data_IF_655320804053
#
_entry.id   IF_655320804053
#
_cell.length_a   1.000
_cell.length_b   1.000
_cell.length_c   1.000
_cell.angle_alpha   90.00
_cell.angle_beta   90.00
_cell.angle_gamma   90.00
#
_symmetry.space_group_name_H-M   'P 1'
#
loop_
_entity.id
_entity.type
_entity.pdbx_description
1 polymer ?
#
# COMPACT_ATOMS: atom_id res chain seq x y z
N UNK A 1 -18.43 3.57 -4.86
CA UNK A 1 -18.94 2.10 -6.34
C UNK A 1 -19.50 0.75 -5.64
N UNK A 2 -20.12 0.43 -6.23
CA UNK A 2 -20.62 -0.94 -5.54
C UNK A 2 -19.76 -2.06 -6.17
N UNK A 3 -19.12 -3.09 -5.14
CA UNK A 3 -18.12 -4.17 -5.53
C UNK A 3 -18.35 -5.14 -6.32
N UNK A 4 -20.02 -5.62 -6.12
CA UNK A 4 -20.35 -6.74 -7.24
C UNK A 4 -19.90 -6.34 -8.18
N UNK A 5 -19.44 -7.37 -8.98
CA UNK A 5 -18.88 -7.44 -10.45
C UNK A 5 -17.96 -7.03 -10.85
N UNK A 6 -17.11 -5.84 -9.80
CA UNK A 6 -16.25 -5.09 -10.16
C UNK A 6 -14.62 -5.83 -10.44
N UNK A 7 -14.06 -5.78 -11.73
CA UNK A 7 -12.61 -6.46 -11.70
C UNK A 7 -11.47 -5.52 -11.02
N UNK A 8 -10.99 -6.05 -10.22
CA UNK A 8 -9.99 -5.39 -9.18
C UNK A 8 -8.82 -6.22 -9.18
N UNK A 9 -7.98 -5.46 -9.59
CA UNK A 9 -6.33 -6.06 -9.49
C UNK A 9 -5.21 -5.37 -8.33
N UNK A 10 -4.79 -6.30 -7.39
CA UNK A 10 -3.80 -5.53 -6.25
C UNK A 10 -2.68 -6.59 -5.94
N UNK A 11 -2.01 -5.43 -5.94
CA UNK A 11 -0.37 -5.72 -6.57
C UNK A 11 0.09 -6.35 -5.01
N UNK A 12 1.29 -7.20 -5.59
CA UNK A 12 1.46 -7.51 -3.42
C UNK A 12 0.49 -8.33 -2.67
N UNK A 13 0.21 -9.57 -3.43
CA UNK A 13 -1.15 -9.89 -2.99
C UNK A 13 -0.64 -11.07 -1.73
N UNK A 14 0.75 -11.66 -2.03
CA UNK A 14 1.14 -13.41 -1.11
C UNK A 14 0.55 -12.94 0.54
N UNK A 15 0.47 -11.92 0.78
CA UNK A 15 0.82 -12.04 2.34
C UNK A 15 0.27 -10.56 2.98
N UNK A 16 -0.07 -10.75 4.06
CA UNK A 16 -0.08 -8.90 4.87
C UNK A 16 -0.99 -8.38 4.37
N UNK A 17 -0.82 -6.69 3.98
CA UNK A 17 -1.92 -6.26 3.60
C UNK A 17 -2.80 -6.20 2.84
N UNK A 18 -1.69 -6.38 1.14
CA UNK A 18 -2.22 -7.19 -0.02
C UNK A 18 -3.39 -8.15 0.11
N UNK A 19 -2.65 -9.25 0.28
CA UNK A 19 -3.72 -10.06 0.56
C UNK A 19 -5.15 -9.78 1.76
N UNK A 20 -4.79 -9.25 2.60
CA UNK A 20 -5.46 -9.13 3.36
C UNK A 20 -7.03 -8.01 2.15
N UNK A 21 -6.30 -6.92 1.53
CA UNK A 21 -7.29 -6.24 0.93
C UNK A 21 -7.98 -6.96 -0.25
N UNK A 22 -7.23 -7.97 -0.82
CA UNK A 22 -7.72 -8.77 -2.03
C UNK A 22 -8.45 -10.28 -1.78
N UNK A 23 -9.00 -10.56 -0.21
CA UNK A 23 -9.24 -11.55 -0.42
C UNK A 23 -10.55 -10.69 0.01
N UNK A 24 -10.83 -9.64 1.14
CA UNK A 24 -12.16 -8.68 1.06
C UNK A 24 -12.30 -8.40 0.35
N UNK A 25 -11.82 -8.09 -1.03
CA UNK A 25 -12.40 -7.44 -1.85
C UNK A 25 -13.25 -8.77 -2.81
N UNK A 26 -12.12 -10.21 -2.60
CA UNK A 26 -13.20 -11.50 -3.34
C UNK A 26 -14.29 -11.52 -2.54
N UNK A 27 -14.66 -11.38 -0.94
CA UNK A 27 -15.76 -11.79 -0.59
C UNK A 27 -16.50 -10.75 -0.59
N UNK A 28 -16.58 -9.41 -0.83
CA UNK A 28 -17.76 -8.10 -1.23
C UNK A 28 -17.86 -8.06 -2.94
N UNK A 29 -17.21 -9.57 -3.26
CA UNK A 29 -18.62 -10.06 -5.08
C UNK A 29 -17.28 -9.36 -5.89
N UNK A 30 -16.09 -8.42 -5.53
CA UNK A 30 -15.64 -8.22 -7.25
C UNK A 30 -14.59 -10.08 -7.36
N UNK A 31 -14.48 -9.59 -8.63
CA UNK A 31 -13.34 -10.61 -9.11
C UNK A 31 -11.78 -10.09 -8.95
N UNK A 32 -10.97 -10.94 -8.25
CA UNK A 32 -10.27 -10.61 -7.66
C UNK A 32 -8.79 -11.30 -8.24
N UNK A 33 -7.83 -9.85 -8.82
CA UNK A 33 -6.57 -11.23 -9.90
C UNK A 33 -5.53 -10.15 -8.68
N UNK A 34 -4.71 -11.50 -7.63
CA UNK A 34 -3.40 -10.61 -6.82
C UNK A 34 -2.08 -11.38 -7.35
N UNK A 35 -1.28 -10.41 -7.67
CA UNK A 35 -0.26 -10.46 -8.09
C UNK A 35 0.78 -11.14 -6.86
N UNK A 36 1.59 -11.77 -7.02
CA UNK A 36 3.03 -12.02 -6.34
C UNK A 36 4.43 -12.30 -7.04
N UNK A 37 5.26 -12.43 -6.45
CA UNK A 37 6.80 -12.62 -6.31
C UNK A 37 7.62 -13.68 -6.00
N UNK A 38 7.67 -13.14 -4.62
CA UNK A 38 8.50 -13.71 -3.57
C UNK A 38 7.26 -15.21 -2.68
N UNK A 39 7.55 -15.46 -1.71
CA UNK A 39 6.91 -16.48 -0.81
C UNK A 39 5.68 -17.08 -1.16
N UNK A 40 6.63 -18.07 -1.97
CA UNK A 40 5.90 -19.43 -2.69
C UNK A 40 5.13 -20.13 -1.59
N UNK A 41 5.40 -20.33 -0.04
CA UNK A 41 4.41 -20.74 0.63
C UNK A 41 3.22 -20.16 0.83
N UNK A 42 3.23 -18.90 1.17
CA UNK A 42 2.10 -18.11 1.59
C UNK A 42 1.50 -17.71 -0.25
N UNK A 43 2.06 -17.30 -1.04
CA UNK A 43 1.53 -17.51 -2.11
C UNK A 43 0.61 -18.50 -2.41
N UNK A 44 1.06 -19.83 -2.07
CA UNK A 44 -0.13 -21.01 -2.00
C UNK A 44 -1.15 -21.02 -0.94
N UNK A 45 -0.92 -20.96 0.35
CA UNK A 45 -2.36 -20.58 1.34
C UNK A 45 -2.97 -19.33 0.54
N UNK A 46 -2.44 -18.31 0.18
CA UNK A 46 -3.30 -17.08 -0.53
C UNK A 46 -4.34 -17.88 -1.85
N UNK A 47 -3.86 -18.51 -2.57
CA UNK A 47 -4.38 -18.82 -3.52
C UNK A 47 -5.47 -20.32 -3.17
N UNK A 48 -5.17 -21.25 -1.93
CA UNK A 48 -6.20 -22.06 -1.74
C UNK A 48 -7.54 -20.72 -1.23
N UNK A 49 -6.94 -19.91 -0.29
CA UNK A 49 -7.59 -19.20 0.99
C UNK A 49 -8.99 -18.53 -1.06
N UNK A 50 -8.29 -18.07 -1.64
CA UNK A 50 -8.90 -17.65 -2.72
C UNK A 50 -9.80 -18.54 -3.44
N UNK A 51 -9.54 -19.53 -3.74
CA UNK A 51 -9.79 -20.76 -4.38
C UNK A 51 -11.40 -20.90 -3.17
N UNK A 52 -11.77 -20.64 -2.16
CA UNK A 52 -12.45 -21.00 -1.36
C UNK A 52 -13.39 -20.39 -1.07
N UNK A 53 -13.46 -19.43 -1.60
CA UNK A 53 -14.03 -17.92 -1.49
C UNK A 53 -15.35 -18.13 -2.98
N UNK A 54 -14.42 -18.96 -4.28
CA UNK A 54 -15.63 -19.64 -5.17
C UNK A 54 -15.27 -18.08 -6.27
N UNK A 55 -15.40 -17.99 -7.48
CA UNK A 55 -15.37 -17.32 -8.89
C UNK A 55 -14.28 -17.50 -9.38
N UNK A 56 -14.18 -16.53 -10.55
CA UNK A 56 -12.92 -16.04 -11.24
C UNK A 56 -12.42 -15.41 -10.77
N UNK A 57 -11.44 -15.55 -9.81
CA UNK A 57 -10.12 -14.59 -9.54
C UNK A 57 -8.84 -15.48 -10.26
N UNK A 58 -7.67 -14.70 -9.85
CA UNK A 58 -6.39 -15.44 -10.74
C UNK A 58 -5.60 -14.80 -9.49
N UNK A 59 -4.22 -15.23 -9.67
CA UNK A 59 -3.62 -15.27 -8.95
C UNK A 59 -2.30 -15.30 -9.83
N UNK A 60 -0.99 -14.45 -9.84
CA UNK A 60 -0.15 -14.31 -11.06
C UNK A 60 0.91 -13.97 -10.23
N UNK A 61 1.94 -14.67 -10.91
CA UNK A 61 3.63 -14.60 -9.87
C UNK A 61 3.74 -13.62 -11.67
N UNK A 62 4.73 -12.93 -10.64
CA UNK A 62 5.44 -11.64 -11.82
C UNK A 62 6.34 -11.04 -10.84
N UNK A 63 7.40 -10.59 -11.73
CA UNK A 63 8.20 -9.48 -11.04
C UNK A 63 7.84 -8.24 -11.51
N UNK A 64 7.02 -7.89 -10.68
CA UNK A 64 6.85 -6.11 -11.06
C UNK A 64 8.05 -4.96 -11.53
N UNK A 65 9.17 -5.46 -11.39
CA UNK A 65 10.60 -4.87 -11.88
C UNK A 65 10.37 -4.42 -13.26
N UNK A 66 10.41 -5.69 -13.85
CA UNK A 66 10.40 -6.07 -15.18
C UNK A 66 9.13 -5.41 -16.28
N UNK A 67 9.24 -4.27 -16.85
CA UNK A 67 8.26 -3.66 -17.95
C UNK A 67 7.37 -4.43 -18.59
N UNK A 68 8.14 -5.91 -19.33
CA UNK A 68 7.72 -6.24 -20.38
C UNK A 68 6.24 -7.18 -19.60
N UNK A 69 6.83 -7.66 -18.60
CA UNK A 69 6.23 -8.61 -17.48
C UNK A 69 4.85 -7.80 -16.93
N UNK A 70 4.95 -6.28 -17.17
CA UNK A 70 3.97 -5.58 -16.18
C UNK A 70 2.96 -5.57 -17.56
N UNK A 71 3.66 -5.66 -19.16
CA UNK A 71 2.43 -4.72 -20.20
C UNK A 71 2.16 -6.25 -20.49
N UNK A 72 2.53 -7.89 -20.14
CA UNK A 72 2.35 -9.44 -20.24
C UNK A 72 0.74 -9.30 -19.40
N UNK A 73 1.05 -8.61 -18.14
CA UNK A 73 0.05 -8.54 -17.03
C UNK A 73 -1.17 -7.73 -17.41
N UNK A 74 -1.12 -6.85 -18.11
CA UNK A 74 -2.14 -5.85 -18.46
C UNK A 74 -2.76 -6.58 -19.90
N UNK A 75 -1.90 -7.05 -20.51
CA UNK A 75 -2.53 -7.91 -21.92
C UNK A 75 -3.36 -8.91 -21.49
N UNK A 76 -2.94 -9.64 -20.55
CA UNK A 76 -4.12 -10.84 -19.67
C UNK A 76 -4.91 -10.19 -19.39
N UNK A 77 -5.13 -9.30 -18.34
CA UNK A 77 -6.31 -8.74 -17.73
C UNK A 77 -7.12 -8.33 -19.15
N UNK A 78 -6.84 -7.13 -19.88
CA UNK A 78 -7.78 -7.34 -21.17
C UNK A 78 -8.13 -8.66 -21.36
N UNK A 79 -7.55 -9.17 -22.15
CA UNK A 79 -7.55 -10.31 -22.81
C UNK A 79 -8.92 -11.19 -21.74
N UNK A 80 -8.70 -11.54 -20.70
CA UNK A 80 -9.53 -12.11 -20.01
C UNK A 80 -10.77 -11.80 -19.37
N UNK A 81 -10.58 -10.40 -19.04
CA UNK A 81 -11.75 -9.65 -18.44
C UNK A 81 -12.20 -8.51 -18.84
N UNK A 82 -11.85 -7.47 -20.16
CA UNK A 82 -12.19 -6.63 -20.98
C UNK A 82 -12.29 -5.20 -20.30
N UNK A 83 -11.55 -5.43 -18.86
CA UNK A 83 -11.87 -3.85 -18.17
C UNK A 83 -11.13 -4.17 -16.71
N UNK A 84 -10.86 -3.30 -15.96
CA UNK A 84 -10.19 -3.05 -15.30
C UNK A 84 -10.81 -2.08 -14.24
N UNK A 85 -11.54 -2.33 -12.96
CA UNK A 85 -12.59 -1.11 -12.23
C UNK A 85 -11.40 -0.40 -11.45
N UNK A 86 -10.82 -1.40 -10.12
CA UNK A 86 -9.98 -0.73 -9.17
C UNK A 86 -8.49 -1.30 -9.45
N UNK A 87 -7.97 -0.70 -9.22
CA UNK A 87 -6.03 -0.62 -8.88
C UNK A 87 -6.11 -0.88 -7.03
N UNK A 88 -5.39 -1.68 -6.46
CA UNK A 88 -5.22 -1.11 -5.46
C UNK A 88 -3.19 -1.46 -5.94
N UNK A 89 -2.53 -0.20 -5.60
CA UNK A 89 -1.11 -0.17 -6.02
C UNK A 89 -0.41 -0.74 -4.46
N UNK A 90 -0.09 -1.97 -4.15
CA UNK A 90 0.58 -2.11 -3.03
C UNK A 90 2.06 -2.81 -3.44
N UNK A 91 2.81 -2.68 -4.20
CA UNK A 91 4.47 -2.76 -4.36
C UNK A 91 5.27 -2.67 -3.04
N UNK A 92 5.82 -3.35 -3.01
CA UNK A 92 6.58 -2.69 -1.62
C UNK A 92 8.30 -3.87 -2.05
N UNK A 93 8.92 -3.28 -1.72
CA UNK A 93 10.30 -3.76 -1.49
C UNK A 93 10.61 -5.35 -0.82
N UNK A 94 10.27 -6.95 -1.59
CA UNK A 94 10.25 -7.61 -1.41
C UNK A 94 11.47 -8.64 -0.36
N UNK A 95 11.00 -9.12 0.53
CA UNK A 95 12.42 -10.02 1.58
C UNK A 95 13.68 -9.84 1.75
N UNK A 96 13.85 -8.85 1.44
CA UNK A 96 15.02 -8.53 2.18
C UNK A 96 15.35 -7.82 3.46
N UNK A 97 15.87 -8.37 4.56
CA UNK A 97 15.62 -8.00 6.31
C UNK A 97 16.81 -6.80 5.90
N UNK A 98 17.01 -5.89 5.18
CA UNK A 98 18.02 -4.80 6.45
C UNK A 98 17.68 -3.48 6.15
N UNK A 99 16.83 -3.64 7.77
CA UNK A 99 16.45 -2.01 8.17
C UNK A 99 17.48 -1.88 9.23
N UNK A 100 18.40 -2.15 9.60
CA UNK A 100 19.58 -1.21 10.77
C UNK A 100 20.96 -2.07 9.51
N UNK A 101 21.41 -0.87 9.55
CA UNK A 101 22.93 -1.03 8.95
C UNK A 101 23.53 0.25 7.80
N UNK A 102 24.35 -0.04 7.13
CA UNK A 102 24.64 1.37 5.78
C UNK A 102 24.15 0.66 4.94
N UNK A 103 23.31 1.59 4.21
CA UNK A 103 22.63 0.90 3.12
C UNK A 103 23.36 1.11 1.96
N UNK A 104 23.39 -0.32 1.55
CA UNK A 104 24.26 -0.57 0.36
C UNK A 104 23.40 -0.11 -1.19
N UNK A 105 24.09 0.17 -2.25
CA UNK A 105 24.12 0.62 -3.10
C UNK A 105 22.55 -0.66 -4.15
N UNK A 106 22.75 -1.59 -4.03
CA UNK A 106 22.18 -2.60 -4.40
C UNK A 106 20.59 -2.37 -3.72
N UNK A 107 20.46 -2.37 -2.39
CA UNK A 107 19.58 -1.69 -1.56
C UNK A 107 18.52 -0.83 -2.02
N UNK A 108 19.42 0.20 -2.06
CA UNK A 108 18.83 1.56 -3.08
C UNK A 108 18.59 1.20 -3.81
N UNK A 109 18.78 0.35 -4.80
CA UNK A 109 18.48 0.16 -6.35
C UNK A 109 16.94 -0.67 -6.20
N UNK A 110 16.97 -1.50 -5.71
CA UNK A 110 16.00 -2.16 -5.02
C UNK A 110 14.63 -1.48 -4.56
N UNK A 111 15.15 -0.95 -3.73
CA UNK A 111 13.85 0.05 -3.14
C UNK A 111 13.00 1.08 -3.97
N UNK A 112 14.28 1.70 -4.71
CA UNK A 112 13.98 2.66 -5.69
C UNK A 112 12.84 1.85 -6.74
N UNK A 113 13.77 0.78 -7.98
CA UNK A 113 12.81 -0.41 -8.79
C UNK A 113 11.54 -0.79 -8.21
N UNK A 114 11.45 -1.15 -6.64
CA UNK A 114 10.14 -1.92 -6.23
C UNK A 114 9.18 -0.82 -5.51
N UNK A 115 9.77 -0.20 -5.22
CA UNK A 115 8.70 1.13 -4.11
C UNK A 115 8.15 1.85 -5.06
N UNK A 116 8.62 2.33 -6.14
CA UNK A 116 8.84 3.72 -6.83
C UNK A 116 8.66 3.67 -8.05
N UNK A 117 9.53 2.93 -8.71
CA UNK A 117 9.22 2.72 -10.51
C UNK A 117 8.55 1.89 -11.11
N UNK A 118 8.05 0.37 -10.30
CA UNK A 118 7.22 -0.78 -10.76
C UNK A 118 5.72 -0.02 -10.63
N UNK A 119 5.80 1.16 -9.34
CA UNK A 119 4.28 1.90 -9.40
C UNK A 119 4.31 2.28 -10.42
N UNK A 120 5.18 3.39 -10.59
CA UNK A 120 4.41 4.59 -11.74
C UNK A 120 4.68 3.23 -13.48
N UNK A 121 5.19 2.50 -13.38
CA UNK A 121 5.13 1.62 -14.44
C UNK A 121 3.75 0.74 -14.20
N UNK A 122 3.08 0.44 -13.80
CA UNK A 122 1.74 -0.25 -13.47
C UNK A 122 0.90 0.85 -13.84
N UNK A 123 0.85 2.14 -13.27
CA UNK A 123 0.25 3.10 -13.44
C UNK A 123 0.13 3.35 -14.85
N UNK A 124 1.11 3.75 -15.61
CA UNK A 124 1.57 3.79 -17.20
C UNK A 124 0.65 2.92 -18.05
N UNK A 125 0.55 1.32 -17.99
CA UNK A 125 -0.21 0.14 -18.36
C UNK A 125 -1.53 -0.01 -17.72
N UNK A 126 -2.17 0.41 -16.58
CA UNK A 126 -3.13 0.81 -15.89
C UNK A 126 -4.06 1.37 -16.29
N UNK A 127 -3.84 2.91 -16.70
CA UNK A 127 -4.92 3.55 -16.90
C UNK A 127 -5.52 3.89 -17.84
N UNK A 128 -5.10 3.53 -18.89
CA UNK A 128 -5.70 3.22 -20.24
C UNK A 128 -7.10 2.48 -19.96
N UNK A 129 -6.88 1.03 -19.66
CA UNK A 129 -7.75 0.38 -18.52
C UNK A 129 -8.63 0.54 -18.32
N UNK A 130 -8.09 1.05 -17.11
CA UNK A 130 -9.22 2.06 -15.71
C UNK A 130 -10.01 3.03 -16.55
N UNK A 131 -9.35 4.09 -17.68
CA UNK A 131 -10.24 4.61 -18.33
C UNK A 131 -11.89 4.68 -19.33
N UNK A 132 -11.59 3.51 -19.66
CA UNK A 132 -12.47 2.85 -19.99
C UNK A 132 -13.89 2.57 -19.71
N UNK A 133 -13.67 2.58 -18.36
CA UNK A 133 -15.17 2.64 -17.24
C UNK A 133 -15.42 4.00 -17.09
N UNK A 134 -16.99 3.97 -16.51
CA UNK A 134 -17.39 5.15 -16.58
C UNK A 134 -17.21 5.79 -15.03
N UNK A 135 -16.41 4.70 -14.01
CA UNK A 135 -16.57 4.48 -12.88
C UNK A 135 -15.12 3.55 -12.47
N UNK A 136 -13.69 4.37 -11.73
CA UNK A 136 -12.61 3.55 -11.84
C UNK A 136 -12.33 4.08 -10.58
N UNK A 137 -11.67 2.91 -9.41
CA UNK A 137 -10.98 3.90 -8.53
C UNK A 137 -9.33 3.08 -8.36
N UNK A 138 -8.30 3.99 -7.99
CA UNK A 138 -6.92 3.33 -7.45
C UNK A 138 -6.66 3.80 -5.99
N UNK A 139 -6.11 2.79 -5.57
CA UNK A 139 -5.49 3.71 -4.53
C UNK A 139 -4.13 3.05 -4.08
N UNK A 140 -2.97 4.09 -4.57
CA UNK A 140 -1.81 3.92 -3.91
C UNK A 140 -1.57 3.59 -2.52
N UNK A 141 -0.55 2.51 -2.21
CA UNK A 141 -0.41 2.65 -0.56
C UNK A 141 1.49 3.13 -0.95
N UNK A 142 1.26 3.92 0.58
CA UNK A 142 2.31 4.29 0.90
C UNK A 142 2.59 4.44 2.14
N UNK A 143 3.89 4.78 3.23
CA UNK A 143 4.07 4.86 4.30
C UNK A 143 4.47 6.28 4.58
N UNK A 144 3.91 6.70 5.99
CA UNK A 144 4.70 7.97 6.71
C UNK A 144 6.53 8.32 6.53
N UNK A 145 6.88 7.09 6.12
CA UNK A 145 8.00 7.24 6.23
C UNK A 145 8.80 8.50 5.17
N UNK A 146 7.83 8.71 4.16
CA UNK A 146 7.81 9.68 3.19
C UNK A 146 7.26 11.33 3.80
N UNK A 147 7.08 11.35 5.08
CA UNK A 147 6.69 12.90 5.40
C UNK A 147 7.73 13.15 6.60
N UNK A 148 8.65 11.79 7.41
CA UNK A 148 9.14 11.93 8.81
C UNK A 148 10.62 11.69 8.19
N UNK A 149 10.65 10.90 7.29
CA UNK A 149 12.12 10.38 6.72
C UNK A 149 12.84 9.53 7.69
N UNK A 150 13.94 9.88 8.44
CA UNK A 150 14.07 9.04 9.53
C UNK A 150 14.55 9.70 11.11
N UNK A 151 13.60 10.69 11.00
CA UNK A 151 13.30 11.24 12.19
C UNK A 151 12.66 10.74 13.43
N UNK A 152 12.78 11.05 14.25
CA UNK A 152 12.26 10.11 15.49
C UNK A 152 12.55 9.27 16.22
N UNK A 153 11.86 7.85 16.66
CA UNK A 153 12.21 6.90 17.23
C UNK A 153 11.91 5.79 15.38
N UNK A 154 10.81 6.55 14.48
CA UNK A 154 10.69 5.92 13.15
C UNK A 154 11.92 6.06 12.73
N UNK A 155 13.33 6.60 12.49
CA UNK A 155 14.45 6.31 12.15
C UNK A 155 15.07 4.79 12.54
N UNK A 156 14.77 4.69 13.44
CA UNK A 156 15.32 2.49 13.66
C UNK A 156 15.04 1.77 12.79
N UNK A 157 13.58 2.12 11.90
CA UNK A 157 13.21 1.09 10.69
C UNK A 157 13.60 1.81 9.37
N UNK A 158 12.81 2.89 9.17
CA UNK A 158 12.99 3.88 7.80
C UNK A 158 14.04 4.31 7.62
N UNK A 159 14.55 3.47 6.60
CA UNK A 159 15.90 4.24 5.19
C UNK A 159 15.52 5.15 4.87
N UNK A 160 16.67 6.06 4.15
CA UNK A 160 16.42 7.16 3.24
C UNK A 160 16.09 6.72 2.23
N UNK A 161 16.31 5.78 1.11
CA UNK A 161 15.81 4.70 -0.03
C UNK A 161 14.07 4.69 0.20
N UNK A 162 13.69 4.17 0.90
CA UNK A 162 12.40 3.75 1.19
C UNK A 162 11.82 5.16 2.12
N UNK A 163 12.17 6.27 2.46
CA UNK A 163 11.92 7.34 2.39
C UNK A 163 11.73 8.27 1.53
N UNK A 164 12.31 8.46 0.64
CA UNK A 164 12.42 8.99 -0.36
C UNK A 164 11.35 8.57 -1.62
N UNK A 165 11.55 7.15 -1.85
CA UNK A 165 10.29 6.54 -2.66
C UNK A 165 8.95 6.87 -2.01
N UNK A 166 8.77 6.71 -1.11
CA UNK A 166 7.39 6.94 -0.61
C UNK A 166 6.84 8.42 -0.46
N UNK A 167 7.96 9.26 -0.41
CA UNK A 167 7.13 10.77 -0.65
C UNK A 167 7.25 10.83 -1.97
N UNK A 168 7.88 10.58 -3.15
CA UNK A 168 7.91 10.81 -4.49
C UNK A 168 5.89 9.96 -5.23
N UNK A 169 5.82 8.98 -4.19
CA UNK A 169 4.19 8.70 -4.49
C UNK A 169 3.08 9.76 -4.56
N UNK A 170 2.87 10.50 -3.20
CA UNK A 170 2.39 11.93 -3.23
C UNK A 170 2.37 12.16 -4.79
N UNK A 171 3.33 13.13 -5.15
CA UNK A 171 3.69 13.92 -6.11
C UNK A 171 2.72 12.97 -7.61
N UNK A 172 3.23 11.67 -7.55
CA UNK A 172 2.59 10.78 -8.53
C UNK A 172 1.21 10.85 -8.26
N UNK A 173 0.74 10.33 -7.12
CA UNK A 173 -0.74 10.17 -7.03
C UNK A 173 -1.59 11.54 -7.25
N UNK A 174 -0.64 12.79 -7.41
CA UNK A 174 -1.18 13.96 -7.81
C UNK A 174 -1.61 14.14 -9.09
N UNK A 175 -0.47 13.95 -9.90
CA UNK A 175 -0.36 13.48 -11.73
C UNK A 175 -1.12 12.65 -12.35
N UNK A 176 -1.40 11.50 -11.19
CA UNK A 176 -2.62 10.47 -12.07
C UNK A 176 -3.50 10.60 -11.73
N UNK A 177 -4.15 11.69 -11.02
CA UNK A 177 -5.34 12.12 -10.66
C UNK A 177 -5.72 12.99 -12.07
N UNK A 178 -5.00 13.62 -12.08
CA UNK A 178 -5.23 14.88 -13.10
C UNK A 178 -5.15 14.35 -14.33
N UNK A 179 -4.36 12.70 -14.74
CA UNK A 179 -4.44 12.60 -15.45
C UNK A 179 -5.66 11.21 -15.90
N UNK A 180 -6.11 11.05 -14.74
CA UNK A 180 -7.58 9.69 -14.62
C UNK A 180 -8.53 10.80 -14.31
N UNK A 181 -8.60 11.89 -14.63
CA UNK A 181 -10.07 12.60 -14.16
C UNK A 181 -10.29 12.78 -15.49
N UNK A 182 -11.76 12.61 -15.68
CA UNK A 182 -12.91 12.39 -14.59
C UNK A 182 -13.24 11.03 -14.10
N UNK A 183 -12.90 10.28 -15.22
CA UNK A 183 -13.55 8.44 -15.02
C UNK A 183 -12.89 7.81 -13.84
N UNK A 184 -11.27 8.02 -13.47
CA UNK A 184 -10.71 7.26 -12.54
C UNK A 184 -10.34 8.40 -11.40
N UNK A 185 -11.00 7.97 -10.45
CA UNK A 185 -10.50 8.51 -8.88
C UNK A 185 -8.93 7.68 -8.42
N UNK A 186 -8.08 8.71 -8.47
CA UNK A 186 -6.82 8.25 -7.72
C UNK A 186 -6.36 9.20 -6.55
N UNK A 187 -6.51 7.92 -5.72
CA UNK A 187 -5.71 8.49 -4.02
C UNK A 187 -4.67 7.76 -3.16
N UNK A 188 -4.16 8.55 -2.49
CA UNK A 188 -2.98 7.63 -1.86
C UNK A 188 -3.80 7.30 -0.38
N UNK A 189 -3.50 5.98 0.57
CA UNK A 189 -3.29 5.76 1.50
C UNK A 189 -2.16 5.66 2.06
N UNK A 190 -1.47 6.30 2.90
CA UNK A 190 -0.32 6.59 3.81
C UNK A 190 -0.70 5.87 5.25
N UNK A 191 0.39 4.75 6.03
CA UNK A 191 0.45 4.11 6.52
C UNK A 191 1.30 4.69 7.57
N UNK A 192 1.21 4.49 8.95
CA UNK A 192 2.17 4.59 9.72
C UNK A 192 2.62 3.21 10.42
N UNK A 193 2.37 2.72 11.52
CA UNK A 193 2.80 1.57 12.09
C UNK A 193 1.44 0.63 12.46
N UNK A 194 1.21 -0.59 11.89
CA UNK A 194 0.54 -1.18 11.84
C UNK A 194 1.05 -2.94 12.43
N UNK A 195 -0.41 -3.28 13.01
CA UNK A 195 0.15 -5.04 13.36
C UNK A 195 -0.26 -5.81 11.74
N UNK A 196 0.75 -5.78 10.58
CA UNK A 196 0.92 -6.59 10.26
C UNK A 196 1.70 -7.90 10.36
N UNK A 197 1.81 -8.41 9.16
CA UNK A 197 2.63 -9.14 9.86
C UNK A 197 4.65 -9.07 9.39
N UNK A 198 4.09 -7.55 9.19
CA UNK A 198 5.63 -6.44 9.56
C UNK A 198 5.70 -6.79 11.21
N UNK A 199 4.99 -7.16 12.02
CA UNK A 199 5.42 -7.08 13.04
C UNK A 199 6.27 -8.26 13.59
N UNK A 200 5.71 -9.50 12.46
CA UNK A 200 7.27 -10.52 12.37
C UNK A 200 7.58 -11.30 11.11
N UNK A 201 9.35 -10.38 10.97
CA UNK A 201 10.22 -11.20 9.88
C UNK A 201 9.77 -9.71 9.31
N UNK A 202 9.28 -8.67 9.48
CA UNK A 202 9.65 -7.20 8.32
C UNK A 202 10.39 -6.81 9.00
N UNK A 203 11.93 -6.68 8.61
CA UNK A 203 12.28 -5.15 8.58
C UNK A 203 12.68 -4.66 9.70
N UNK A 204 12.71 -4.78 10.46
CA UNK A 204 12.90 -4.48 11.82
C UNK A 204 12.66 -4.44 12.89
N UNK A 205 11.65 -4.26 12.86
CA UNK A 205 10.36 -4.63 13.85
C UNK A 205 11.17 -5.91 15.12
N UNK A 206 11.13 -6.84 15.01
CA UNK A 206 11.82 -7.83 15.92
C UNK A 206 13.46 -7.83 16.29
N UNK A 207 13.88 -6.69 15.38
CA UNK A 207 14.91 -6.65 15.92
C UNK A 207 15.32 -5.28 16.91
N UNK A 208 14.15 -4.44 17.25
CA UNK A 208 14.09 -3.87 18.32
C UNK A 208 13.95 -4.29 19.33
N UNK A 209 14.77 -3.60 19.98
CA UNK A 209 15.10 -4.04 21.37
C UNK A 209 13.09 -3.37 22.61
N UNK A 210 12.60 -4.31 23.66
CA UNK A 210 11.09 -3.97 23.76
C UNK A 210 11.00 -2.45 23.88
N UNK A 211 11.98 -1.96 24.42
CA UNK A 211 12.46 0.21 24.49
C UNK A 211 12.21 0.65 23.73
N UNK A 212 13.19 0.27 22.70
CA UNK A 212 12.63 0.82 21.35
C UNK A 212 11.36 0.60 20.04
N UNK A 213 10.77 -0.59 20.77
CA UNK A 213 9.25 -0.88 20.37
C UNK A 213 8.47 0.55 21.10
N UNK A 214 9.02 0.42 22.32
CA UNK A 214 7.93 1.47 23.45
C UNK A 214 8.20 2.32 23.01
N UNK A 215 9.28 3.08 22.27
CA UNK A 215 9.37 4.61 22.15
C UNK A 215 8.67 4.71 20.77
N UNK A 216 8.59 3.89 19.70
CA UNK A 216 7.85 3.78 19.11
C UNK A 216 6.13 3.85 19.08
N UNK A 217 5.56 2.96 20.46
CA UNK A 217 4.12 3.24 20.54
C UNK A 217 3.60 4.48 21.52
N UNK A 218 4.52 5.26 22.32
CA UNK A 218 4.84 6.27 23.06
C UNK A 218 4.77 7.40 22.14
N UNK A 219 5.33 7.40 20.86
CA UNK A 219 5.33 8.86 19.90
C UNK A 219 4.30 8.45 18.92
N UNK A 220 3.33 7.22 19.17
CA UNK A 220 2.04 7.21 18.57
C UNK A 220 0.95 8.33 19.47
N UNK A 221 -0.01 9.00 19.07
CA UNK A 221 -1.13 9.68 19.67
C UNK A 221 -1.70 8.69 20.47
N UNK A 222 -2.31 7.73 19.56
CA UNK A 222 -3.16 6.56 19.92
C UNK A 222 -2.74 5.60 20.73
N UNK A 223 -1.28 6.00 20.92
CA UNK A 223 -0.69 4.63 22.09
C UNK A 223 -0.73 3.40 21.50
N UNK A 224 -0.74 3.14 20.38
CA UNK A 224 -0.96 1.89 19.92
C UNK A 224 -0.73 1.78 18.34
N UNK A 225 -0.24 0.34 17.71
CA UNK A 225 -0.33 0.23 16.16
C UNK A 225 -1.32 -0.13 15.77
N UNK A 226 -1.90 0.52 14.72
CA UNK A 226 -3.59 0.39 13.72
C UNK A 226 -3.18 -1.10 13.39
N UNK A 227 -4.65 -1.34 12.98
CA UNK A 227 -4.60 -3.24 12.81
C UNK A 227 -5.14 -3.52 11.22
N UNK A 228 -4.97 -4.40 10.74
CA UNK A 228 -5.18 -5.05 9.30
C UNK A 228 -7.00 -4.37 9.22
N UNK A 229 -7.77 -4.55 9.93
CA UNK A 229 -9.14 -4.45 9.64
C UNK A 229 -9.18 -2.67 9.52
N UNK A 230 -8.55 -2.46 10.26
CA UNK A 230 -8.80 -0.70 10.08
C UNK A 230 -8.25 0.03 8.39
N UNK A 231 -7.18 -1.20 8.16
CA UNK A 231 -6.60 -0.36 6.77
C UNK A 231 -7.59 -0.71 5.58
N UNK A 232 -8.37 -1.90 5.70
CA UNK A 232 -9.70 -2.58 4.63
C UNK A 232 -10.74 -1.14 5.03
N UNK A 233 -11.16 -1.17 6.14
CA UNK A 233 -11.91 -0.05 6.29
C UNK A 233 -11.98 1.16 5.18
N UNK A 234 -10.55 1.97 5.61
CA UNK A 234 -9.86 2.35 4.73
C UNK A 234 -10.40 2.20 3.18
N UNK A 235 -9.48 1.63 2.64
CA UNK A 235 -10.09 0.97 1.18
C UNK A 235 -11.45 0.82 0.71
N UNK A 236 -12.00 0.29 1.82
CA UNK A 236 -13.63 0.08 1.44
C UNK A 236 -14.42 1.66 1.26
N UNK A 237 -13.55 2.90 2.45
CA UNK A 237 -14.29 4.01 2.23
C UNK A 237 -13.61 4.51 0.85
N UNK A 238 -12.65 4.56 0.52
CA UNK A 238 -12.34 5.29 -0.62
C UNK A 238 -12.84 4.92 -2.15
N UNK A 239 -12.80 3.26 -1.99
CA UNK A 239 -13.93 2.49 -3.01
C UNK A 239 -15.19 3.04 -3.15
N UNK A 240 -16.02 3.27 -1.80
CA UNK A 240 -17.38 3.08 -2.17
C UNK A 240 -18.08 4.46 -1.53
N UNK A 241 -17.11 5.53 -0.96
CA UNK A 241 -17.86 6.33 0.10
C UNK A 241 -17.13 8.04 -0.66
N UNK A 242 -16.00 7.36 -0.78
CA UNK A 242 -15.15 9.27 -1.07
C UNK A 242 -15.33 9.29 -1.99
N UNK A 243 -16.40 9.48 -2.85
CA UNK A 243 -16.84 9.83 -4.48
C UNK A 243 -16.38 11.44 -5.08
N UNK A 244 -16.22 12.22 -4.01
CA UNK A 244 -15.55 13.24 -4.73
C UNK A 244 -13.94 13.20 -3.64
N UNK A 245 -13.14 12.33 -3.86
CA UNK A 245 -12.03 12.40 -3.32
C UNK A 245 -11.43 11.90 -4.81
N UNK A 246 -10.47 12.79 -5.46
CA UNK A 246 -9.37 12.51 -6.09
C UNK A 246 -8.12 13.05 -5.64
N UNK A 247 -6.39 12.41 -6.28
CA UNK A 247 -5.34 13.53 -5.72
C UNK A 247 -5.29 13.49 -4.45
N UNK A 248 -6.27 12.89 -3.33
CA UNK A 248 -5.95 13.19 -1.90
C UNK A 248 -4.78 11.85 -1.31
N UNK A 249 -4.65 12.48 0.01
CA UNK A 249 -3.74 11.45 1.06
C UNK A 249 -4.49 11.61 1.98
N UNK A 250 -4.56 10.07 2.26
CA UNK A 250 -5.55 9.97 3.42
C UNK A 250 -4.91 9.19 4.16
N UNK A 251 -3.79 9.92 5.37
CA UNK A 251 -3.22 9.57 6.15
C UNK A 251 -3.52 8.54 7.72
N UNK A 252 -2.69 7.61 7.37
CA UNK A 252 -3.43 6.38 9.13
C UNK A 252 -2.42 5.99 9.61
N UNK A 253 -2.42 6.93 10.58
CA UNK A 253 -0.96 6.47 11.45
C UNK A 253 -1.14 6.75 12.73
N UNK A 254 -2.13 6.87 13.37
CA UNK A 254 -2.60 6.84 14.83
C UNK A 254 -2.00 8.61 15.37
N UNK A 255 -1.56 9.30 14.67
CA UNK A 255 -0.88 10.84 14.98
C UNK A 255 0.53 10.70 14.90
N UNK A 256 1.33 9.64 15.04
CA UNK A 256 2.59 9.43 15.12
C UNK A 256 3.18 10.80 14.10
N UNK A 257 2.90 11.29 12.88
CA UNK A 257 3.25 12.50 12.08
C UNK A 257 3.74 13.53 13.11
N UNK A 258 2.46 13.84 14.10
CA UNK A 258 2.06 15.02 14.66
C UNK A 258 3.12 15.07 16.00
N UNK A 259 3.67 13.95 16.23
CA UNK A 259 4.84 14.06 17.42
C UNK A 259 4.38 13.67 18.60
N UNK A 260 5.16 13.19 19.91
CA UNK A 260 4.44 12.49 21.37
C UNK A 260 4.28 13.78 22.32
N UNK A 261 4.89 14.72 21.70
CA UNK A 261 4.35 15.81 22.39
C UNK A 261 3.07 16.59 23.44
N UNK A 262 3.39 16.72 24.60
CA UNK A 262 1.64 17.22 25.17
C UNK A 262 2.20 18.78 25.04
N UNK A 263 0.08 19.10 24.91
CA UNK A 263 0.16 20.33 24.40
C UNK A 263 0.14 21.04 26.14
N UNK A 264 1.22 22.09 26.55
CA UNK A 264 1.39 22.25 28.18
C UNK A 264 -0.38 23.19 28.07
N UNK A 265 -0.41 22.96 29.33
CA UNK A 265 -1.42 24.17 29.96
C UNK A 265 -1.58 25.18 29.93
N UNK A 266 -2.30 26.55 29.28
CA UNK A 266 -1.78 27.32 29.38
C UNK A 266 -1.70 28.13 30.34
N UNK A 267 -0.95 29.16 30.84
CA UNK A 267 -0.41 29.90 32.38
C UNK A 267 -1.65 30.19 32.66
N UNK A 268 -2.22 30.55 33.78
CA UNK A 268 -2.88 31.62 34.77
C UNK A 268 -3.40 32.53 33.97
N UNK A 269 -4.07 33.30 33.74
CA UNK A 269 -4.46 34.77 33.47
C UNK A 269 -4.06 35.13 32.20
N UNK A 270 -3.85 34.02 31.00
CA UNK A 270 -3.78 33.91 29.74
C UNK A 270 -5.45 33.33 29.34
N UNK A 271 -6.19 34.45 28.62
CA UNK A 271 -7.25 34.11 28.09
C UNK A 271 -7.60 34.33 26.76
#
# INVERSE_FOLDING_TARGET
>A
MKLQGKIALVLGGAKGIGKAIGLSLAKAGATVILTHFDWPEEAAAMQKELAAIGGDHLAVKIDLREPAAIDELFATIQARYGILHILINNIERGGMPVVHGPYTPEQWELEMATTMRAKWWVMRSALPLLQENAEAAVITLSSIAGIVGRCGPAGLIFNDGYSAANRAISAFTETWAREGAPTVRINELMLGFFETRHAEGTRGWDLLSAAQQDAIREHILLKRTGKIEEIIAAVFFLLRDATYMTGAVLRMDGGYVLGGEKIPPMPVGVE
#
